data_IF_715433084457
#
_entry.id   IF_715433084457
#
_cell.length_a   1.000
_cell.length_b   1.000
_cell.length_c   1.000
_cell.angle_alpha   90.00
_cell.angle_beta   90.00
_cell.angle_gamma   90.00
#
_symmetry.space_group_name_H-M   'P 1'
#
loop_
_entity.id
_entity.type
_entity.pdbx_description
1 polymer ?
#
# COMPACT_ATOMS: atom_id res chain seq x y z
N UNK A 1 3.11 6.93 9.74
CA UNK A 1 2.16 6.79 8.83
C UNK A 1 2.35 5.92 7.80
N UNK A 2 1.11 5.80 6.77
CA UNK A 2 1.17 4.64 5.87
C UNK A 2 1.81 5.49 4.74
N UNK A 3 1.82 6.51 4.56
CA UNK A 3 2.54 6.54 3.16
C UNK A 3 4.00 6.47 3.51
N UNK A 4 4.51 6.67 4.20
CA UNK A 4 5.64 6.85 4.51
C UNK A 4 6.73 5.06 4.80
N UNK A 5 5.79 4.50 4.89
CA UNK A 5 5.86 2.63 5.12
C UNK A 5 5.80 2.53 3.34
N UNK A 6 5.09 3.13 2.41
CA UNK A 6 4.94 2.82 1.51
C UNK A 6 6.07 3.47 0.39
N UNK A 7 6.76 4.35 0.99
CA UNK A 7 7.16 5.20 0.31
C UNK A 7 8.93 4.58 0.78
N UNK A 8 8.95 3.49 1.40
CA UNK A 8 10.13 2.58 1.71
C UNK A 8 10.11 1.55 1.73
N UNK A 9 8.71 0.67 1.28
CA UNK A 9 8.88 -0.85 0.86
C UNK A 9 8.99 0.00 -1.07
N UNK A 10 8.33 0.96 -1.62
CA UNK A 10 8.75 1.19 -2.80
C UNK A 10 10.01 1.53 -3.03
N UNK A 11 11.18 2.23 -2.47
CA UNK A 11 12.61 2.44 -2.41
C UNK A 11 13.24 0.73 -2.30
N UNK A 12 12.66 0.06 -1.50
CA UNK A 12 13.42 -1.49 -1.35
C UNK A 12 13.46 -1.92 -2.61
N UNK A 13 11.91 -2.26 -3.36
CA UNK A 13 11.71 -2.78 -4.00
C UNK A 13 12.78 -2.26 -5.27
N UNK A 14 12.90 -1.31 -5.96
CA UNK A 14 13.46 -0.58 -6.68
C UNK A 14 15.20 -0.91 -7.04
N UNK A 15 15.54 -1.23 -5.40
CA UNK A 15 16.66 -2.08 -5.42
C UNK A 15 16.88 -3.34 -6.65
N UNK A 16 16.08 -4.20 -6.49
CA UNK A 16 16.48 -5.45 -7.44
C UNK A 16 15.01 -4.85 -8.30
N UNK A 17 14.52 -4.82 -9.30
CA UNK A 17 13.32 -4.00 -10.62
C UNK A 17 13.23 -5.80 -10.93
N UNK A 18 14.15 -6.15 -11.41
CA UNK A 18 13.79 -7.05 -12.36
C UNK A 18 12.89 -8.80 -11.33
N UNK A 19 13.34 -8.73 -10.13
CA UNK A 19 12.71 -9.83 -9.60
C UNK A 19 11.44 -9.04 -8.58
N UNK A 20 10.79 -7.91 -8.86
CA UNK A 20 10.21 -7.12 -8.10
C UNK A 20 9.26 -6.74 -8.91
N UNK A 21 8.99 -6.45 -10.03
CA UNK A 21 7.96 -5.85 -11.18
C UNK A 21 6.63 -5.82 -10.65
N UNK A 22 6.25 -6.70 -10.36
CA UNK A 22 4.48 -7.03 -10.46
C UNK A 22 4.41 -6.68 -8.41
N UNK A 23 5.02 -6.70 -7.74
CA UNK A 23 4.98 -5.81 -6.45
C UNK A 23 5.56 -4.56 -6.32
N UNK A 24 6.26 -4.28 -7.02
CA UNK A 24 6.51 -2.82 -7.24
C UNK A 24 5.43 -1.55 -8.24
N UNK A 25 4.38 -2.58 -9.10
CA UNK A 25 3.50 -2.12 -9.83
C UNK A 25 2.30 -2.02 -8.79
N UNK A 26 2.14 -3.13 -8.11
CA UNK A 26 1.04 -2.94 -6.69
C UNK A 26 1.56 -1.98 -5.45
N UNK A 27 2.22 -1.92 -5.19
CA UNK A 27 3.48 -0.90 -3.95
C UNK A 27 2.76 0.40 -5.36
N UNK A 28 2.88 0.83 -6.32
CA UNK A 28 2.86 1.85 -6.85
C UNK A 28 1.05 2.15 -7.24
N UNK A 29 0.36 1.48 -7.37
CA UNK A 29 -0.74 1.61 -7.15
C UNK A 29 -1.36 1.56 -6.49
N UNK A 30 -1.04 1.42 -5.23
CA UNK A 30 -1.26 1.81 -3.38
C UNK A 30 -0.90 2.77 -3.38
N UNK A 31 0.35 3.61 -3.90
CA UNK A 31 0.76 4.60 -3.38
C UNK A 31 -0.56 5.72 -3.85
N UNK A 32 -0.66 5.68 -5.07
CA UNK A 32 -1.54 6.24 -5.87
C UNK A 32 -3.24 6.70 -5.92
N UNK A 33 -3.45 5.41 -5.04
CA UNK A 33 -4.91 5.37 -3.88
C UNK A 33 -4.90 6.30 -3.05
N UNK A 34 -3.56 6.03 -2.41
CA UNK A 34 -3.37 6.90 -1.28
C UNK A 34 -3.26 8.22 -1.70
N UNK A 35 -2.57 8.65 -2.69
CA UNK A 35 -2.37 10.41 -3.11
C UNK A 35 -4.29 11.03 -3.34
N UNK A 36 -5.07 10.09 -3.56
CA UNK A 36 -6.11 10.52 -4.13
C UNK A 36 -7.03 10.55 -2.78
N UNK A 37 -6.72 10.22 -1.30
CA UNK A 37 -7.10 10.45 -0.27
C UNK A 37 -6.50 11.60 -0.08
N UNK A 38 -6.99 12.83 0.09
CA UNK A 38 -6.48 14.43 1.18
C UNK A 38 -6.11 14.28 2.24
N UNK A 39 -4.92 13.62 2.69
CA UNK A 39 -4.32 13.18 3.88
C UNK A 39 -4.15 14.37 4.83
N UNK A 40 -4.90 15.41 4.81
CA UNK A 40 -4.67 16.49 5.73
C UNK A 40 -5.11 16.67 6.98
N UNK A 41 -6.07 15.24 6.72
CA UNK A 41 -6.62 14.91 8.24
C UNK A 41 -7.07 13.55 8.52
N UNK A 42 -6.34 12.87 8.03
CA UNK A 42 -6.45 11.32 9.16
C UNK A 42 -5.01 10.74 9.08
N UNK A 43 -4.51 10.55 10.85
CA UNK A 43 -3.52 9.65 10.81
C UNK A 43 -3.83 8.59 10.69
N UNK A 44 -3.87 7.52 9.19
CA UNK A 44 -4.62 6.10 9.64
C UNK A 44 -3.37 4.99 9.71
N UNK A 45 -4.02 4.32 11.23
CA UNK A 45 -2.86 3.80 11.87
C UNK A 45 -2.84 2.26 11.40
N UNK A 46 -1.41 2.03 11.61
CA UNK A 46 -0.93 0.52 10.28
C UNK A 46 -1.67 -0.54 11.16
N UNK A 47 -1.54 -0.70 12.15
CA UNK A 47 -1.55 -1.68 13.16
C UNK A 47 -3.30 -2.84 12.76
N UNK A 48 -3.87 -2.44 12.30
CA UNK A 48 -5.10 -2.51 11.64
C UNK A 48 -5.01 -3.09 10.21
N UNK A 49 -5.02 -4.02 10.00
CA UNK A 49 -4.56 -4.73 8.86
C UNK A 49 -6.16 -4.93 7.68
N UNK A 50 -7.25 -5.46 9.01
CA UNK A 50 -8.75 -5.53 8.20
C UNK A 50 -9.06 -3.88 7.61
N UNK A 51 -8.53 -2.87 8.29
CA UNK A 51 -9.17 -1.38 8.17
C UNK A 51 -8.15 -0.68 7.35
N UNK A 52 -7.32 -1.14 6.70
CA UNK A 52 -6.15 -0.92 5.66
C UNK A 52 -6.86 -1.66 4.59
N UNK A 53 -7.33 -2.97 4.49
CA UNK A 53 -7.78 -3.92 3.51
C UNK A 53 -9.39 -2.89 3.10
N UNK A 54 -10.40 -2.63 3.76
CA UNK A 54 -11.11 -1.87 3.67
C UNK A 54 -11.41 -0.81 3.16
N UNK A 55 -9.87 -0.04 3.38
CA UNK A 55 -9.93 1.20 2.89
C UNK A 55 -9.08 0.86 1.72
N UNK A 56 -8.60 0.50 1.07
CA UNK A 56 -7.90 0.02 -0.38
C UNK A 56 -9.06 -0.36 -1.02
N UNK A 57 -9.62 -0.94 -0.63
CA UNK A 57 -10.89 -1.75 -1.49
C UNK A 57 -12.14 -1.02 -1.86
N UNK A 58 -12.37 0.36 -0.54
CA UNK A 58 -13.39 1.27 -0.69
C UNK A 58 -12.45 2.09 -1.69
N UNK A 59 -11.62 2.52 -1.65
CA UNK A 59 -10.57 3.12 -2.82
C UNK A 59 -10.44 3.15 -4.17
N UNK A 60 -10.40 1.52 -4.19
CA UNK A 60 -10.34 0.96 -5.50
C UNK A 60 -11.59 0.88 -6.19
N UNK A 61 -12.93 0.97 -5.00
CA UNK A 61 -14.01 0.43 -5.22
C UNK A 61 -13.91 -1.23 -6.27
N UNK A 62 -13.08 -2.01 -5.98
CA UNK A 62 -12.98 -3.31 -6.41
C UNK A 62 -12.08 -4.67 -5.43
N UNK A 63 -12.38 -5.35 -5.85
CA UNK A 63 -11.78 -6.32 -4.83
C UNK A 63 -9.86 -6.08 -5.02
N UNK A 64 -9.08 -5.93 -4.17
CA UNK A 64 -7.71 -5.88 -4.05
C UNK A 64 -7.20 -7.28 -4.65
N UNK A 65 -6.28 -7.57 -5.31
CA UNK A 65 -5.18 -8.05 -5.90
C UNK A 65 -4.64 -9.35 -4.70
N UNK A 66 -4.28 -10.51 -5.30
CA UNK A 66 -3.71 -10.99 -4.34
C UNK A 66 -1.82 -10.46 -3.61
N UNK A 67 -1.21 -9.73 -4.76
CA UNK A 67 -0.64 -8.99 -4.57
C UNK A 67 -0.81 -8.00 -3.69
N UNK A 68 -1.91 -6.84 -4.14
CA UNK A 68 -1.85 -5.75 -2.96
C UNK A 68 -2.40 -6.60 -1.65
N UNK A 69 -2.69 -7.26 -1.74
CA UNK A 69 -2.97 -8.09 -0.22
C UNK A 69 -1.73 -8.12 0.48
N UNK A 70 -0.88 -9.06 -0.54
CA UNK A 70 0.74 -9.07 0.19
C UNK A 70 1.26 -7.84 0.69
N UNK A 71 1.26 -6.84 -0.16
CA UNK A 71 1.61 -5.62 0.26
C UNK A 71 0.88 -5.01 1.41
N UNK A 72 -0.16 -5.32 1.80
CA UNK A 72 -0.78 -4.59 2.66
C UNK A 72 -0.87 -5.29 3.73
N UNK A 73 -0.33 -6.79 4.56
CA UNK A 73 0.29 -7.75 4.82
C UNK A 73 1.50 -7.12 5.34
N UNK A 74 2.34 -6.76 4.15
CA UNK A 74 3.88 -6.53 5.14
C UNK A 74 3.28 -4.88 5.12
N UNK A 75 2.74 -3.99 5.28
CA UNK A 75 2.46 -2.76 5.72
C UNK A 75 2.45 -3.18 7.38
N UNK A 76 1.91 -3.96 7.57
CA UNK A 76 1.19 -4.39 9.04
C UNK A 76 2.59 -4.71 9.79
N UNK A 77 3.01 -5.61 9.29
CA UNK A 77 4.25 -6.23 9.68
C UNK A 77 5.45 -5.13 10.56
N UNK A 78 5.63 -4.09 9.83
CA UNK A 78 7.12 -3.29 10.25
C UNK A 78 5.82 -2.22 11.19
#
# INVERSE_FOLDING_TARGET
MIQSKIIFLEQELNKDPLKNGDILESVRSLNKLLNQIDFNAEFVPVENIKRLHNLFESLKEEALTKQEKAVIKKLSKF
#
